data_IF_574560614239
#
_entry.id   IF_574560614239
#
_cell.length_a   1.000
_cell.length_b   1.000
_cell.length_c   1.000
_cell.angle_alpha   90.00
_cell.angle_beta   90.00
_cell.angle_gamma   90.00
#
_symmetry.space_group_name_H-M   'P 1'
#
loop_
_entity.id
_entity.type
_entity.pdbx_description
1 polymer ?
#
# COMPACT_ATOMS: atom_id res chain seq x y z
N UNK A 1 -12.34 -76.10 -64.63
CA UNK A 1 -12.69 -77.03 -63.15
C UNK A 1 -11.81 -75.82 -62.34
N UNK A 2 -12.36 -75.43 -61.35
CA UNK A 2 -11.35 -75.09 -60.19
C UNK A 2 -10.30 -75.65 -59.50
N UNK A 3 -8.81 -76.53 -60.00
CA UNK A 3 -8.25 -76.75 -59.32
C UNK A 3 -7.42 -76.23 -58.20
N UNK A 4 -7.89 -76.50 -57.15
CA UNK A 4 -7.52 -75.71 -56.16
C UNK A 4 -6.11 -76.31 -55.55
N UNK A 5 -5.14 -75.87 -56.22
CA UNK A 5 -3.76 -75.91 -56.38
C UNK A 5 -3.25 -75.42 -55.04
N UNK A 6 -1.95 -75.82 -54.46
CA UNK A 6 -1.21 -75.63 -53.67
C UNK A 6 -0.65 -74.25 -53.85
N UNK A 7 -0.80 -73.69 -55.44
CA UNK A 7 -0.15 -72.36 -55.76
C UNK A 7 -1.25 -71.18 -55.28
N UNK A 8 -2.57 -71.29 -55.20
CA UNK A 8 -3.52 -70.70 -54.59
C UNK A 8 -3.14 -70.34 -52.80
N UNK A 9 -3.23 -71.34 -52.48
CA UNK A 9 -2.38 -71.45 -50.65
C UNK A 9 -1.24 -70.43 -50.70
N UNK A 10 0.14 -70.42 -51.52
CA UNK A 10 1.35 -69.57 -51.64
C UNK A 10 1.07 -68.32 -52.28
N UNK A 11 0.04 -68.15 -53.21
CA UNK A 11 -0.56 -66.72 -53.61
C UNK A 11 -1.42 -65.84 -52.03
N UNK A 12 -2.24 -66.60 -51.66
CA UNK A 12 -3.06 -65.83 -50.46
C UNK A 12 -1.97 -65.64 -49.27
N UNK A 13 -0.62 -66.47 -49.13
CA UNK A 13 0.30 -66.52 -47.88
C UNK A 13 1.20 -64.87 -48.75
N UNK A 14 1.19 -64.98 -50.25
CA UNK A 14 2.34 -63.79 -50.26
C UNK A 14 1.35 -62.78 -50.51
N UNK A 15 0.00 -62.74 -50.50
CA UNK A 15 -0.99 -61.68 -50.59
C UNK A 15 -0.92 -61.19 -48.61
N UNK A 16 -1.24 -61.81 -48.24
CA UNK A 16 -1.34 -61.58 -46.20
C UNK A 16 0.58 -61.04 -46.20
N UNK A 17 1.16 -61.61 -46.47
CA UNK A 17 2.64 -60.95 -45.88
C UNK A 17 2.58 -59.58 -46.96
N UNK A 18 2.27 -59.26 -48.19
CA UNK A 18 2.37 -58.28 -48.74
C UNK A 18 1.45 -57.35 -47.72
N UNK A 19 0.38 -57.37 -47.28
CA UNK A 19 -0.64 -56.74 -46.62
C UNK A 19 -0.18 -56.92 -45.26
N UNK A 20 0.75 -57.29 -44.79
CA UNK A 20 1.23 -57.20 -43.24
C UNK A 20 2.66 -56.42 -43.32
N UNK A 21 2.66 -56.51 -44.42
CA UNK A 21 4.30 -55.32 -44.71
C UNK A 21 3.97 -53.81 -44.78
N UNK A 22 2.68 -54.25 -45.70
CA UNK A 22 2.39 -52.88 -46.10
C UNK A 22 1.75 -52.01 -44.60
N UNK A 23 0.95 -52.76 -43.92
CA UNK A 23 0.05 -52.36 -42.47
C UNK A 23 1.34 -51.63 -41.65
N UNK A 24 2.50 -52.36 -41.65
CA UNK A 24 3.68 -51.85 -40.98
C UNK A 24 4.42 -50.76 -41.76
N UNK A 25 4.71 -50.77 -42.97
CA UNK A 25 5.26 -49.91 -43.64
C UNK A 25 4.63 -48.32 -43.54
N UNK A 26 3.07 -48.30 -44.21
CA UNK A 26 2.41 -47.19 -44.33
C UNK A 26 1.44 -47.43 -43.46
N UNK A 27 0.45 -47.93 -42.94
CA UNK A 27 -0.74 -47.59 -42.56
C UNK A 27 -0.41 -47.62 -41.17
N UNK A 28 0.32 -47.94 -39.81
CA UNK A 28 1.11 -47.33 -39.20
C UNK A 28 1.88 -46.20 -38.74
N UNK A 29 2.57 -45.87 -39.79
CA UNK A 29 3.51 -44.53 -39.28
C UNK A 29 2.57 -43.20 -39.65
N UNK A 30 1.40 -43.29 -41.40
CA UNK A 30 0.34 -42.16 -41.79
C UNK A 30 -0.78 -41.95 -40.23
N UNK A 31 -0.94 -43.18 -40.12
CA UNK A 31 -2.08 -42.90 -38.48
C UNK A 31 -1.32 -42.09 -37.31
N UNK A 32 0.25 -42.47 -37.02
CA UNK A 32 1.05 -41.63 -35.78
C UNK A 32 1.45 -40.44 -36.47
N UNK A 33 1.43 -40.23 -37.60
CA UNK A 33 1.77 -38.20 -38.13
C UNK A 33 0.22 -37.77 -37.88
N UNK A 34 -0.64 -38.49 -37.95
CA UNK A 34 -2.44 -37.67 -38.27
C UNK A 34 -2.43 -37.59 -36.54
N UNK A 35 -1.82 -38.86 -35.61
CA UNK A 35 -2.65 -38.06 -34.23
C UNK A 35 -1.75 -37.66 -33.67
N UNK A 36 -0.39 -37.30 -33.98
CA UNK A 36 0.94 -36.27 -33.72
C UNK A 36 0.09 -34.68 -34.23
N UNK A 37 -0.25 -34.95 -35.81
CA UNK A 37 -0.66 -33.20 -35.75
C UNK A 37 -1.78 -33.14 -34.90
N UNK A 38 -2.93 -34.18 -34.79
CA UNK A 38 -4.19 -33.64 -33.83
C UNK A 38 -3.69 -33.66 -32.46
N UNK A 39 -2.25 -33.76 -31.96
CA UNK A 39 -2.26 -33.87 -30.23
C UNK A 39 -1.61 -32.40 -30.39
N UNK A 40 -0.77 -32.06 -31.83
CA UNK A 40 -0.37 -30.88 -31.48
C UNK A 40 -1.16 -29.50 -31.85
N UNK A 41 -2.24 -29.72 -32.52
CA UNK A 41 -2.90 -28.94 -32.47
C UNK A 41 -4.07 -28.51 -31.12
N UNK A 42 -4.40 -29.32 -30.66
CA UNK A 42 -5.35 -29.64 -29.66
C UNK A 42 -4.63 -29.24 -28.61
N UNK A 43 -3.42 -29.59 -28.08
CA UNK A 43 -2.58 -28.88 -27.12
C UNK A 43 -2.23 -27.57 -27.61
N UNK A 44 -1.72 -26.98 -28.67
CA UNK A 44 -2.00 -25.76 -29.03
C UNK A 44 -3.21 -25.06 -28.37
N UNK A 45 -4.24 -25.49 -28.95
CA UNK A 45 -5.30 -24.70 -28.47
C UNK A 45 -5.42 -25.09 -26.81
N UNK A 46 -5.20 -25.70 -26.52
CA UNK A 46 -5.09 -26.32 -24.97
C UNK A 46 -4.14 -24.89 -24.11
N UNK A 47 -3.23 -24.83 -24.35
CA UNK A 47 -1.75 -23.83 -24.11
C UNK A 47 -2.41 -22.61 -24.31
N UNK A 48 -3.19 -22.33 -25.31
CA UNK A 48 -4.39 -20.79 -25.77
C UNK A 48 -5.01 -20.13 -24.62
N UNK A 49 -5.51 -21.21 -24.60
CA UNK A 49 -7.05 -21.07 -23.54
C UNK A 49 -6.46 -20.94 -21.91
N UNK A 50 -5.30 -21.92 -21.72
CA UNK A 50 -4.73 -22.08 -20.05
C UNK A 50 -3.97 -20.11 -19.95
N UNK A 51 -3.89 -19.79 -21.43
CA UNK A 51 -2.58 -18.20 -21.33
C UNK A 51 -3.37 -17.66 -21.42
N UNK A 52 -4.48 -17.70 -21.57
CA UNK A 52 -5.69 -16.41 -21.63
C UNK A 52 -6.27 -16.65 -20.43
N UNK A 53 -6.76 -17.41 -19.65
CA UNK A 53 -7.50 -17.90 -18.62
C UNK A 53 -6.60 -17.06 -17.46
N UNK A 54 -4.96 -17.29 -17.76
CA UNK A 54 -4.16 -17.14 -16.47
C UNK A 54 -3.70 -15.45 -16.75
N UNK A 55 -3.66 -15.37 -18.05
CA UNK A 55 -3.52 -13.68 -18.27
C UNK A 55 -4.83 -12.97 -17.57
N UNK A 56 -6.22 -13.48 -17.85
CA UNK A 56 -7.18 -12.80 -17.07
C UNK A 56 -7.21 -13.11 -15.70
N UNK A 57 -6.82 -14.22 -14.71
CA UNK A 57 -6.21 -14.12 -13.69
C UNK A 57 -5.83 -12.95 -13.15
N UNK A 58 -4.36 -12.93 -13.55
CA UNK A 58 -3.70 -12.05 -13.41
C UNK A 58 -3.84 -10.74 -13.10
N UNK A 59 -4.14 -10.10 -14.55
CA UNK A 59 -4.85 -8.67 -14.54
C UNK A 59 -6.18 -8.73 -13.11
N UNK A 60 -6.95 -9.51 -13.10
CA UNK A 60 -7.99 -9.12 -11.99
C UNK A 60 -7.39 -9.05 -10.47
N UNK A 61 -6.51 -9.94 -10.20
CA UNK A 61 -5.39 -10.01 -9.00
C UNK A 61 -4.86 -8.74 -8.99
N UNK A 62 -4.44 -8.21 -10.78
CA UNK A 62 -3.99 -6.88 -10.18
C UNK A 62 -4.85 -5.85 -9.87
N UNK A 63 -5.79 -5.51 -10.54
CA UNK A 63 -7.00 -4.68 -10.56
C UNK A 63 -7.23 -4.75 -8.86
N UNK A 64 -7.26 -5.64 -8.71
CA UNK A 64 -7.92 -5.52 -6.98
C UNK A 64 -6.78 -5.42 -6.74
N UNK A 65 -5.84 -5.80 -6.30
CA UNK A 65 -4.22 -4.82 -5.55
C UNK A 65 -4.43 -4.06 -5.81
N UNK A 66 -4.22 -2.90 -6.70
CA UNK A 66 -4.45 -1.79 -7.07
C UNK A 66 -5.73 -0.96 -6.42
N UNK A 67 -6.67 -1.26 -6.78
CA UNK A 67 -7.99 -0.85 -6.14
C UNK A 67 -8.04 -0.67 -4.29
N UNK A 68 -7.51 -1.89 -3.59
CA UNK A 68 -6.91 -2.22 -2.44
C UNK A 68 -5.86 -0.77 -1.93
N UNK A 69 -4.63 -0.96 -2.75
CA UNK A 69 -3.74 0.27 -2.35
C UNK A 69 -4.25 1.69 -2.48
N UNK A 70 -5.39 1.34 -3.75
CA UNK A 70 -5.68 3.13 -3.71
C UNK A 70 -7.04 2.97 -2.33
N UNK A 71 -7.61 2.56 -1.97
CA UNK A 71 -8.32 2.47 -0.95
C UNK A 71 -7.28 2.96 0.38
N UNK A 72 -6.22 1.72 0.68
CA UNK A 72 -5.69 2.24 1.86
C UNK A 72 -4.93 3.60 2.05
N UNK A 73 -4.41 4.29 0.49
CA UNK A 73 -3.81 5.54 0.37
C UNK A 73 -4.66 6.63 0.52
N UNK A 74 -6.28 6.84 0.35
CA UNK A 74 -7.13 7.16 1.01
C UNK A 74 -7.40 7.46 2.47
N UNK A 75 -7.25 5.91 2.85
CA UNK A 75 -7.25 5.98 4.28
C UNK A 75 -6.65 6.71 4.91
N UNK A 76 -5.00 5.98 4.87
CA UNK A 76 -3.90 7.03 4.89
C UNK A 76 -3.65 8.41 5.38
N UNK A 77 -4.53 8.75 4.15
CA UNK A 77 -4.59 10.31 4.08
C UNK A 77 -5.17 11.22 4.78
N UNK A 78 -6.49 9.83 4.86
CA UNK A 78 -7.78 10.57 5.80
C UNK A 78 -7.16 10.59 7.58
N UNK A 79 -6.53 9.57 8.03
CA UNK A 79 -5.67 9.61 9.29
C UNK A 79 -4.69 10.56 9.59
N UNK A 80 -4.05 10.68 8.45
CA UNK A 80 -2.70 11.55 8.69
C UNK A 80 -3.25 13.24 8.64
N UNK A 81 -4.47 13.34 7.79
CA UNK A 81 -5.27 14.07 8.13
C UNK A 81 -5.92 15.09 9.44
N UNK A 82 -6.28 13.86 10.27
CA UNK A 82 -7.30 13.66 11.10
C UNK A 82 -6.26 14.23 12.56
N UNK A 83 -5.25 13.31 12.55
CA UNK A 83 -3.81 13.03 13.51
C UNK A 83 -3.37 14.73 12.97
N UNK A 84 -2.95 15.38 12.13
CA UNK A 84 -2.32 16.63 12.07
C UNK A 84 -2.64 17.62 12.58
N UNK A 85 -4.34 17.54 12.12
CA UNK A 85 -5.35 18.60 12.51
C UNK A 85 -5.24 18.48 14.33
N UNK A 86 -5.71 16.95 14.74
CA UNK A 86 -5.55 17.29 16.39
C UNK A 86 -4.24 17.17 16.89
N UNK A 87 -3.29 16.99 16.27
CA UNK A 87 -1.72 17.60 16.83
C UNK A 87 -2.04 19.24 16.95
N UNK A 88 -2.28 19.38 16.04
CA UNK A 88 -2.13 21.27 15.43
C UNK A 88 -3.01 21.90 16.52
N UNK A 89 -3.99 21.56 16.89
CA UNK A 89 -4.81 21.53 18.05
C UNK A 89 -4.10 21.75 19.37
N UNK A 90 -3.51 20.46 19.68
CA UNK A 90 -3.09 20.58 21.23
C UNK A 90 -1.72 21.29 21.46
N UNK A 91 -1.08 21.62 20.20
CA UNK A 91 0.05 23.24 19.94
C UNK A 91 -0.10 23.63 20.17
N UNK A 92 -1.28 24.41 19.36
CA UNK A 92 -1.84 25.52 19.46
C UNK A 92 -2.92 26.13 20.63
N UNK A 93 -3.33 25.04 21.35
CA UNK A 93 -3.99 24.64 22.19
C UNK A 93 -2.98 25.38 24.11
N UNK A 94 -1.87 24.66 23.91
CA UNK A 94 -0.86 24.82 24.68
C UNK A 94 0.21 25.82 24.62
N UNK A 95 0.39 26.17 23.56
CA UNK A 95 0.60 27.89 23.48
C UNK A 95 -0.08 28.94 23.99
N UNK A 96 -1.38 28.74 23.67
CA UNK A 96 -1.98 29.40 24.26
C UNK A 96 -2.29 29.60 25.91
N UNK A 97 -2.42 28.68 26.48
CA UNK A 97 -2.10 28.01 27.77
C UNK A 97 -0.76 28.64 28.40
N UNK A 98 0.44 28.64 27.75
CA UNK A 98 1.56 29.23 27.90
C UNK A 98 1.73 30.22 28.00
N UNK A 99 1.32 31.14 27.14
CA UNK A 99 0.73 32.83 27.00
C UNK A 99 -0.05 33.53 28.12
N UNK A 100 -1.05 32.83 28.41
CA UNK A 100 -1.65 32.84 29.32
C UNK A 100 -1.09 33.23 30.80
N UNK A 101 -0.93 32.16 30.98
CA UNK A 101 0.19 31.82 31.97
C UNK A 101 1.45 33.19 32.16
N UNK A 102 2.39 33.59 31.23
CA UNK A 102 3.06 34.31 31.05
C UNK A 102 2.65 35.75 31.19
N UNK A 103 1.29 36.12 30.65
CA UNK A 103 0.44 37.07 30.82
C UNK A 103 0.15 37.43 32.34
N UNK A 104 -0.39 35.98 32.61
CA UNK A 104 -0.76 35.96 33.96
C UNK A 104 0.35 36.47 35.47
N UNK A 105 1.67 36.02 35.01
CA UNK A 105 2.81 36.11 35.49
C UNK A 105 3.29 37.65 35.86
N UNK A 106 3.42 38.25 34.62
CA UNK A 106 3.67 39.80 34.27
C UNK A 106 2.61 40.54 34.85
N UNK A 107 1.28 40.10 35.04
CA UNK A 107 0.90 40.83 35.85
C UNK A 107 0.48 40.67 37.38
N UNK A 108 1.33 40.04 38.25
CA UNK A 108 1.34 39.72 39.49
C UNK A 108 2.95 40.48 39.68
N UNK A 109 3.45 40.07 38.61
CA UNK A 109 5.11 41.28 39.04
C UNK A 109 4.95 42.39 39.21
N UNK A 110 4.21 43.22 37.56
CA UNK A 110 3.77 44.36 37.67
C UNK A 110 3.11 44.66 38.99
N UNK A 111 2.24 44.02 39.24
CA UNK A 111 1.22 44.78 40.66
C UNK A 111 2.13 44.45 41.78
N UNK A 112 2.66 43.78 42.03
CA UNK A 112 4.09 43.78 43.21
C UNK A 112 4.84 44.44 42.83
N UNK A 113 5.57 44.91 41.76
CA UNK A 113 6.74 46.47 41.69
C UNK A 113 5.96 47.82 42.17
N UNK A 114 4.52 48.01 41.60
CA UNK A 114 3.69 48.76 41.91
C UNK A 114 3.74 49.35 43.23
N UNK A 115 2.88 48.24 44.41
CA UNK A 115 3.06 48.15 45.41
C UNK A 115 4.42 48.48 46.42
N UNK A 116 5.10 47.58 45.97
CA UNK A 116 6.42 48.22 46.25
C UNK A 116 7.16 49.54 46.05
N UNK A 117 7.13 50.05 45.03
CA UNK A 117 7.31 51.31 44.57
C UNK A 117 6.52 52.34 45.22
N UNK A 118 5.28 51.99 46.01
CA UNK A 118 4.75 52.75 46.50
C UNK A 118 4.71 52.81 48.22
N UNK A 119 5.55 52.21 48.65
CA UNK A 119 5.53 51.52 49.79
C UNK A 119 7.37 52.55 50.19
N UNK A 120 8.06 52.59 48.85
CA UNK A 120 9.52 53.31 48.89
C UNK A 120 8.76 54.72 48.82
N UNK A 121 8.00 55.15 48.07
CA UNK A 121 7.41 56.10 48.12
C UNK A 121 7.30 57.08 49.23
N UNK A 122 6.04 56.29 49.78
CA UNK A 122 6.05 56.93 51.12
C UNK A 122 6.77 57.01 52.28
N UNK A 123 8.07 55.83 52.39
CA UNK A 123 9.29 56.12 53.07
C UNK A 123 9.90 57.50 53.20
N UNK A 124 10.07 57.40 51.50
CA UNK A 124 11.17 58.67 51.17
C UNK A 124 10.37 59.51 51.76
N UNK A 125 9.06 60.14 51.23
CA UNK A 125 8.09 61.00 51.71
C UNK A 125 8.23 61.23 53.15
N UNK A 126 8.08 60.45 54.09
CA UNK A 126 8.49 60.89 55.62
C UNK A 126 9.81 60.86 56.25
N UNK A 127 10.72 60.26 55.22
CA UNK A 127 12.40 60.87 55.65
C UNK A 127 12.05 62.21 55.32
N UNK A 128 12.06 63.00 53.79
CA UNK A 128 12.16 63.76 53.73
C UNK A 128 11.28 65.17 54.95
N UNK A 129 10.14 64.75 54.90
CA UNK A 129 9.00 65.84 56.00
C UNK A 129 9.57 65.51 57.10
N UNK A 130 10.30 64.43 58.07
CA UNK A 130 11.46 64.30 58.80
C UNK A 130 12.68 65.63 59.39
N UNK A 131 13.12 65.27 57.77
CA UNK A 131 14.57 66.24 57.69
C UNK A 131 13.58 67.82 57.87
N UNK A 132 12.63 68.06 56.73
CA UNK A 132 12.04 69.34 56.78
C UNK A 132 11.97 69.48 58.43
N UNK A 133 11.38 68.87 58.92
CA UNK A 133 11.08 69.19 60.08
C UNK A 133 12.02 69.43 61.15
N UNK A 134 13.40 68.79 61.34
CA UNK A 134 14.36 68.53 62.16
C UNK A 134 15.21 70.06 61.79
N UNK A 135 15.12 70.33 60.03
CA UNK A 135 16.07 71.86 60.27
C UNK A 135 14.70 72.75 60.36
N UNK A 136 13.65 72.80 60.49
CA UNK A 136 12.42 74.04 61.04
C UNK A 136 12.27 74.16 62.61
N UNK A 137 13.30 72.37 63.50
CA UNK A 137 13.05 73.23 64.49
C UNK A 137 14.94 73.30 65.35
N UNK A 138 15.24 73.72 64.38
CA UNK A 138 17.16 74.18 65.03
C UNK A 138 17.29 75.19 63.81
N UNK A 139 16.75 75.60 63.77
CA UNK A 139 16.56 77.37 63.11
C UNK A 139 15.74 78.14 64.44
#
# INVERSE_FOLDING_TARGET
MLDLNITLLFQLVNFFVAVFVLNILLIRPIRDIIKKRNDVIDGMAGEADNFESEAAQRLSAYEEELARARQAAGLARKEGRAGGAAEQQKIVGAAQQSARGILDEARRTVQAEAEATLKDLRARTAAVSAQLVDRLLKG
#
